data_IF_237045405683
#
_entry.id   IF_237045405683
#
_cell.length_a   1.000
_cell.length_b   1.000
_cell.length_c   1.000
_cell.angle_alpha   90.00
_cell.angle_beta   90.00
_cell.angle_gamma   90.00
#
_symmetry.space_group_name_H-M   'P 1'
#
loop_
_entity.id
_entity.type
_entity.pdbx_description
1 polymer ?
#
# COMPACT_ATOMS: atom_id res chain seq x y z
N UNK A 1 8.14 2.85 -4.49
CA UNK A 1 7.52 1.95 -4.34
C UNK A 1 6.87 1.94 -3.09
N UNK A 2 5.51 1.70 -2.67
CA UNK A 2 4.86 1.62 -1.53
C UNK A 2 5.60 1.30 -0.14
N UNK A 3 6.26 0.41 -0.50
CA UNK A 3 7.49 0.07 0.83
C UNK A 3 8.08 1.61 1.01
N UNK A 4 8.80 2.11 0.35
CA UNK A 4 9.46 3.29 0.37
C UNK A 4 8.94 4.18 0.77
N UNK A 5 7.51 4.16 0.28
CA UNK A 5 6.72 5.48 1.00
C UNK A 5 6.13 4.82 2.71
N UNK A 6 6.27 4.12 2.81
CA UNK A 6 5.55 3.25 4.24
C UNK A 6 6.82 3.80 5.65
N UNK A 7 8.24 3.31 4.53
CA UNK A 7 8.94 4.01 5.33
C UNK A 7 9.54 5.38 5.91
N UNK A 8 8.97 6.01 4.44
CA UNK A 8 9.53 7.51 4.25
C UNK A 8 8.63 8.02 5.27
N UNK A 9 7.15 7.99 5.13
CA UNK A 9 6.15 8.31 6.37
C UNK A 9 6.11 7.99 7.69
N UNK A 10 6.93 6.80 8.09
CA UNK A 10 7.51 6.60 10.01
C UNK A 10 7.90 7.55 10.41
N UNK A 11 8.69 8.11 9.87
CA UNK A 11 9.82 9.36 10.84
C UNK A 11 8.91 10.79 10.99
N UNK A 12 7.64 11.16 10.08
CA UNK A 12 6.47 11.60 10.23
C UNK A 12 5.48 11.54 11.75
N UNK A 13 5.15 10.19 11.56
CA UNK A 13 4.67 9.30 12.75
C UNK A 13 5.10 9.40 13.74
N UNK A 14 6.31 9.17 14.04
CA UNK A 14 7.23 9.33 15.42
C UNK A 14 7.19 10.86 15.95
N UNK A 15 6.61 11.91 15.35
CA UNK A 15 6.78 13.15 15.80
C UNK A 15 5.23 13.09 16.75
N UNK A 16 4.36 12.63 16.26
CA UNK A 16 3.13 12.60 17.28
C UNK A 16 3.00 11.68 18.62
N UNK A 17 4.07 10.88 18.29
CA UNK A 17 4.15 9.96 19.41
C UNK A 17 5.12 10.47 20.47
N UNK A 18 6.07 11.11 20.30
CA UNK A 18 7.07 11.69 21.09
C UNK A 18 7.24 13.04 20.71
N UNK A 19 6.63 13.95 20.87
CA UNK A 19 6.83 15.55 20.91
C UNK A 19 8.70 15.79 21.24
N UNK A 20 8.81 15.98 19.69
CA UNK A 20 10.13 16.34 19.09
C UNK A 20 10.49 17.96 19.41
N UNK A 21 10.93 18.54 20.91
CA UNK A 21 11.15 19.68 20.65
C UNK A 21 12.11 20.24 19.73
N UNK A 22 11.92 21.71 19.29
CA UNK A 22 12.80 22.23 18.53
C UNK A 22 13.78 22.36 19.30
N UNK A 23 15.26 22.15 18.95
CA UNK A 23 15.95 22.58 19.58
C UNK A 23 16.33 24.52 19.89
N UNK A 24 15.80 24.86 18.94
CA UNK A 24 15.75 26.43 18.52
C UNK A 24 15.02 27.30 19.13
N UNK A 25 13.60 26.61 19.64
CA UNK A 25 13.03 27.19 20.58
C UNK A 25 11.75 26.72 21.31
N UNK A 26 12.20 25.48 21.71
CA UNK A 26 11.39 24.63 22.82
C UNK A 26 10.05 24.36 22.84
N UNK A 27 9.90 24.96 21.20
CA UNK A 27 8.33 24.51 20.98
C UNK A 27 8.30 23.31 20.35
N UNK A 28 6.36 22.76 20.37
CA UNK A 28 6.26 21.32 20.35
C UNK A 28 6.03 22.00 18.27
N UNK A 29 6.62 20.99 17.53
CA UNK A 29 6.95 21.07 15.89
C UNK A 29 5.38 20.59 15.59
N UNK A 30 4.32 21.60 15.03
CA UNK A 30 3.46 21.03 14.36
C UNK A 30 3.38 20.00 12.88
N UNK A 31 2.42 19.52 13.29
CA UNK A 31 2.31 18.49 11.51
C UNK A 31 1.69 19.43 10.69
N UNK A 32 2.59 19.58 9.82
CA UNK A 32 2.01 20.05 8.59
C UNK A 32 0.51 19.46 8.00
N UNK A 33 -0.50 20.39 7.51
CA UNK A 33 -1.62 19.98 6.79
C UNK A 33 -0.90 18.78 5.89
N UNK A 34 0.51 19.60 5.12
CA UNK A 34 0.78 18.29 3.93
C UNK A 34 1.07 17.17 4.28
N UNK A 35 2.22 17.43 5.73
CA UNK A 35 2.33 15.58 5.97
C UNK A 35 0.78 14.67 6.44
N UNK A 36 -0.21 15.73 7.14
CA UNK A 36 -1.13 14.70 7.40
C UNK A 36 -2.12 13.95 5.60
N UNK A 37 -1.85 14.94 5.04
CA UNK A 37 -2.15 14.51 3.59
C UNK A 37 -1.35 13.44 2.84
N UNK A 38 -0.39 13.41 3.21
CA UNK A 38 0.75 12.33 2.62
C UNK A 38 0.58 11.30 3.33
N UNK A 39 -0.02 10.96 4.71
CA UNK A 39 -0.44 9.92 5.26
C UNK A 39 -1.56 8.90 4.68
N UNK A 40 -2.52 10.13 4.04
CA UNK A 40 -4.09 9.42 4.10
C UNK A 40 -3.23 8.69 2.47
N UNK A 41 -2.34 9.15 1.62
CA UNK A 41 -1.89 8.94 -0.02
C UNK A 41 -1.58 7.48 0.47
N UNK A 42 -0.48 7.12 1.25
CA UNK A 42 0.07 6.13 1.38
C UNK A 42 -0.90 4.93 2.08
N UNK A 43 -2.04 5.44 3.49
CA UNK A 43 -3.24 4.43 3.25
C UNK A 43 -4.25 4.44 2.34
N UNK A 44 -4.23 4.58 1.84
CA UNK A 44 -4.62 4.76 0.11
C UNK A 44 -3.79 3.73 -0.76
N UNK A 45 -3.12 3.67 -1.04
CA UNK A 45 -2.39 3.13 -1.80
C UNK A 45 -1.77 1.61 -0.93
N UNK A 46 -2.27 1.65 0.08
CA UNK A 46 -1.77 0.37 0.80
C UNK A 46 -3.25 -0.59 0.92
N UNK A 47 -4.37 0.36 0.82
CA UNK A 47 -5.90 0.08 0.63
C UNK A 47 -5.86 -0.82 -0.95
N UNK A 48 -5.62 0.25 -2.02
CA UNK A 48 -5.29 -0.75 -3.20
C UNK A 48 -4.55 -1.93 -3.61
N UNK A 49 -3.21 -1.51 -2.80
CA UNK A 49 -2.05 -3.13 -3.26
C UNK A 49 -2.72 -4.26 -2.46
N UNK A 50 -3.45 -3.84 -1.53
CA UNK A 50 -3.82 -5.50 -0.85
C UNK A 50 -5.31 -5.91 -0.88
N UNK A 51 -6.13 -4.73 -1.23
CA UNK A 51 -6.94 -5.37 -1.35
C UNK A 51 -7.98 -5.45 -2.54
N UNK A 52 -7.51 -4.03 -3.76
CA UNK A 52 -8.33 -3.61 -4.58
C UNK A 52 -7.75 -4.19 -5.70
N UNK A 53 -6.62 -4.28 -5.95
CA UNK A 53 -5.98 -4.75 -6.96
C UNK A 53 -5.83 -6.52 -6.95
N UNK A 54 -5.49 -6.66 -5.61
CA UNK A 54 -6.02 -8.41 -6.13
C UNK A 54 -7.03 -9.07 -6.51
N UNK A 55 -8.48 -8.45 -6.16
CA UNK A 55 -9.36 -8.63 -6.27
C UNK A 55 -10.04 -8.33 -7.67
N UNK A 56 -9.13 -7.15 -8.33
CA UNK A 56 -9.56 -6.59 -9.73
C UNK A 56 -8.43 -7.69 -11.01
N UNK A 57 -7.32 -8.45 -9.85
CA UNK A 57 -6.64 -9.28 -11.13
C UNK A 57 -7.44 -10.71 -10.79
N UNK A 58 -8.28 -10.49 -9.83
CA UNK A 58 -9.03 -12.13 -9.65
C UNK A 58 -9.99 -12.34 -11.03
N UNK A 59 -10.68 -10.89 -10.63
CA UNK A 59 -11.56 -11.05 -12.03
C UNK A 59 -11.03 -10.99 -12.93
N UNK A 60 -10.26 -10.06 -13.46
CA UNK A 60 -9.70 -10.14 -14.74
C UNK A 60 -9.39 -11.67 -15.57
N UNK A 61 -8.48 -12.44 -14.14
CA UNK A 61 -8.48 -13.77 -14.26
C UNK A 61 -9.25 -13.93 -14.30
N UNK A 62 -10.37 -14.45 -14.05
CA UNK A 62 -11.15 -15.25 -14.28
C UNK A 62 -12.18 -15.00 -15.50
N UNK A 63 -12.69 -13.86 -16.21
CA UNK A 63 -12.83 -13.29 -17.05
C UNK A 63 -11.62 -14.13 -18.37
N UNK A 64 -10.76 -14.01 -18.44
CA UNK A 64 -9.44 -15.06 -19.35
C UNK A 64 -9.55 -16.06 -19.29
N UNK A 65 -9.41 -16.84 -17.88
CA UNK A 65 -9.94 -18.52 -17.66
C UNK A 65 -10.90 -18.76 -18.97
N UNK A 66 -12.29 -18.04 -18.59
CA UNK A 66 -14.02 -18.33 -19.46
C UNK A 66 -13.11 -18.67 -20.47
N UNK A 67 -12.47 -17.48 -21.22
CA UNK A 67 -12.33 -17.66 -22.65
C UNK A 67 -11.68 -18.45 -23.20
N UNK A 68 -10.62 -18.83 -22.34
CA UNK A 68 -9.58 -20.21 -22.63
C UNK A 68 -10.34 -21.13 -22.33
N UNK A 69 -11.22 -21.48 -21.66
CA UNK A 69 -12.32 -23.14 -21.23
C UNK A 69 -12.94 -23.06 -22.57
N UNK A 70 -13.04 -22.61 -23.41
CA UNK A 70 -14.06 -22.58 -24.73
C UNK A 70 -13.29 -23.10 -25.99
N UNK A 71 -12.13 -22.64 -26.10
CA UNK A 71 -11.11 -23.71 -26.88
C UNK A 71 -10.28 -24.28 -26.17
N UNK A 72 -10.61 -25.17 -25.35
CA UNK A 72 -9.79 -26.46 -24.58
C UNK A 72 -8.71 -25.95 -23.97
N UNK A 73 -8.17 -24.71 -23.74
CA UNK A 73 -6.70 -24.11 -23.91
C UNK A 73 -6.13 -24.37 -22.30
N UNK A 74 -5.10 -24.43 -21.95
CA UNK A 74 -4.91 -24.59 -20.56
C UNK A 74 -4.99 -23.53 -19.70
N UNK A 75 -5.49 -23.33 -18.57
CA UNK A 75 -6.09 -22.11 -17.64
C UNK A 75 -4.72 -21.77 -16.93
N UNK A 76 -4.61 -20.47 -16.58
CA UNK A 76 -3.59 -19.08 -16.05
C UNK A 76 -3.54 -20.27 -14.71
N UNK A 77 -1.92 -20.56 -14.28
CA UNK A 77 -1.18 -20.21 -13.39
C UNK A 77 -0.98 -19.37 -11.99
N UNK A 78 -1.21 -19.83 -10.68
CA UNK A 78 -0.94 -19.22 -9.59
C UNK A 78 0.62 -18.91 -9.12
N UNK A 79 1.36 -18.07 -9.31
CA UNK A 79 2.63 -18.19 -8.68
C UNK A 79 3.11 -17.86 -7.32
N UNK A 80 1.82 -16.88 -6.73
CA UNK A 80 1.70 -16.12 -5.37
C UNK A 80 1.65 -17.10 -3.84
N UNK A 81 1.44 -18.54 -4.56
CA UNK A 81 1.60 -19.28 -3.49
C UNK A 81 2.78 -19.46 -2.32
N UNK A 82 3.89 -18.79 -2.74
CA UNK A 82 5.04 -19.25 -2.44
C UNK A 82 5.87 -18.71 -0.97
N UNK A 83 5.03 -17.49 -0.40
CA UNK A 83 5.42 -16.67 0.67
C UNK A 83 4.60 -17.10 1.67
N UNK A 84 3.88 -18.05 2.70
CA UNK A 84 3.91 -19.03 3.32
C UNK A 84 5.73 -20.06 3.69
N UNK A 85 6.67 -19.43 4.37
CA UNK A 85 7.42 -19.67 4.53
C UNK A 85 8.45 -18.59 5.73
#
# INVERSE_FOLDING_TARGET
>A
RIAEQVDAIRNVGNFSAHPIKSKVTGSIVKVDPGEAEWNLDVLDELFDFYYVQPERIKKKRAALNQKLRQPGKPLLKYHFARLKG
#
